data_IF_410187789289
#
_entry.id   IF_410187789289
#
_cell.length_a   1.000
_cell.length_b   1.000
_cell.length_c   1.000
_cell.angle_alpha   90.00
_cell.angle_beta   90.00
_cell.angle_gamma   90.00
#
_symmetry.space_group_name_H-M   'P 1'
#
loop_
_entity.id
_entity.type
_entity.pdbx_description
1 polymer ?
#
# COMPACT_ATOMS: atom_id res chain seq x y z
N UNK A 1 -9.56 -4.32 12.92
CA UNK A 1 -7.58 -3.99 13.03
C UNK A 1 -7.54 -2.20 13.55
N UNK A 2 -7.50 -1.75 14.08
CA UNK A 2 -7.35 -0.84 15.17
C UNK A 2 -6.38 0.24 14.90
N UNK A 3 -5.26 -0.23 14.22
CA UNK A 3 -3.88 0.79 13.73
C UNK A 3 -4.23 1.35 13.11
N UNK A 4 -3.40 2.70 13.48
CA UNK A 4 -3.20 3.80 12.66
C UNK A 4 -1.58 3.87 12.51
N UNK A 5 -1.66 5.01 11.53
CA UNK A 5 0.05 5.58 11.37
C UNK A 5 0.61 4.22 11.00
N UNK A 6 0.43 3.16 10.08
CA UNK A 6 1.28 2.12 9.92
C UNK A 6 1.67 2.15 8.36
N UNK A 7 2.47 1.26 8.12
CA UNK A 7 2.88 1.23 6.86
C UNK A 7 2.58 -0.52 6.67
N UNK A 8 1.98 -1.00 5.54
CA UNK A 8 1.46 -1.95 5.53
C UNK A 8 1.78 -2.48 3.80
N UNK A 9 1.78 -3.79 3.52
CA UNK A 9 1.50 -4.16 2.42
C UNK A 9 0.48 -5.05 2.06
N UNK A 10 -0.07 -5.21 0.50
CA UNK A 10 -1.06 -5.52 0.06
C UNK A 10 -0.10 -6.72 -0.99
N UNK A 11 -0.15 -8.08 -0.72
CA UNK A 11 0.67 -9.08 -1.38
C UNK A 11 -0.62 -9.65 -2.32
N UNK A 12 -0.52 -9.97 -3.89
CA UNK A 12 -0.86 -10.67 -4.63
C UNK A 12 -0.97 -12.51 -4.12
N UNK A 13 -1.38 -13.37 -3.83
CA UNK A 13 -0.98 -14.37 -3.28
C UNK A 13 -1.27 -15.57 -4.54
N UNK A 14 -1.47 -14.95 -5.66
CA UNK A 14 -1.68 -15.82 -7.30
C UNK A 14 -0.34 -15.65 -7.67
N UNK A 15 0.19 -14.12 -7.57
CA UNK A 15 2.07 -14.10 -8.43
C UNK A 15 2.93 -13.74 -7.09
N UNK A 16 2.42 -13.10 -6.18
CA UNK A 16 3.47 -12.78 -4.96
C UNK A 16 3.89 -11.38 -5.24
N UNK A 17 3.22 -10.71 -6.20
CA UNK A 17 3.96 -9.14 -6.22
C UNK A 17 3.20 -8.28 -5.08
N UNK A 18 3.41 -7.42 -4.89
CA UNK A 18 3.87 -6.21 -3.71
C UNK A 18 3.43 -5.15 -3.98
N UNK A 19 2.62 -4.24 -3.37
CA UNK A 19 2.14 -3.02 -2.85
C UNK A 19 2.66 -2.69 -1.61
N UNK A 20 2.73 -1.60 -1.20
CA UNK A 20 3.76 -0.83 -0.40
C UNK A 20 2.66 0.58 -0.01
N UNK A 21 1.90 0.43 1.06
CA UNK A 21 1.32 2.07 1.38
C UNK A 21 1.63 2.14 3.06
N UNK A 22 1.04 3.32 2.97
CA UNK A 22 0.73 4.06 4.58
C UNK A 22 -0.51 4.30 4.65
N UNK A 23 -1.00 4.40 5.77
CA UNK A 23 -2.20 4.60 6.27
C UNK A 23 -2.35 5.67 7.71
N UNK A 24 -3.13 6.80 7.85
CA UNK A 24 -2.82 7.70 8.84
C UNK A 24 -4.43 7.26 9.52
N UNK A 25 -5.59 6.51 9.00
CA UNK A 25 -6.22 6.07 9.85
C UNK A 25 -6.44 4.29 9.72
N UNK A 26 -7.52 4.20 10.37
CA UNK A 26 -7.97 2.48 10.67
C UNK A 26 -7.58 1.46 9.17
N UNK A 27 -6.61 0.58 9.39
CA UNK A 27 -6.43 -0.38 8.01
C UNK A 27 -7.96 -0.44 7.53
N UNK A 28 -9.05 -0.75 8.41
CA UNK A 28 -10.50 -1.34 7.76
C UNK A 28 -10.93 -0.19 6.33
N UNK A 29 -11.28 1.02 7.06
CA UNK A 29 -11.42 1.92 6.45
C UNK A 29 -10.51 2.17 4.97
N UNK A 30 -9.24 1.85 4.95
CA UNK A 30 -8.61 2.06 3.22
C UNK A 30 -8.44 0.65 2.61
N UNK A 31 -9.03 -0.28 3.09
CA UNK A 31 -8.67 -1.56 2.45
C UNK A 31 -10.76 -1.72 1.72
N UNK A 32 -11.55 -0.96 2.51
CA UNK A 32 -12.74 -0.70 1.89
C UNK A 32 -12.55 0.33 0.83
N UNK A 33 -11.49 1.37 0.84
CA UNK A 33 -11.32 2.18 0.23
C UNK A 33 -10.99 1.60 -1.49
N UNK A 34 -9.66 0.25 -0.71
CA UNK A 34 -9.15 0.02 -2.12
C UNK A 34 -10.39 -1.09 -2.91
N UNK A 35 -10.97 -1.59 -1.83
CA UNK A 35 -12.42 -2.20 -3.35
C UNK A 35 -13.49 -1.53 -3.66
N UNK A 36 -13.02 0.13 -3.20
CA UNK A 36 -14.55 0.49 -3.95
C UNK A 36 -13.98 1.43 -4.46
N UNK A 37 -12.61 2.26 -4.81
CA UNK A 37 -12.11 3.01 -5.62
C UNK A 37 -11.50 2.59 -6.64
N UNK A 38 -12.41 3.03 -8.04
CA UNK A 38 -12.27 3.10 -9.85
C UNK A 38 -11.39 4.47 -9.50
N UNK A 39 -10.49 3.82 -10.38
CA UNK A 39 -9.52 5.14 -10.69
C UNK A 39 -9.01 6.64 -10.05
N UNK A 40 -7.90 6.01 -9.04
CA UNK A 40 -7.81 7.07 -8.58
C UNK A 40 -6.25 7.59 -9.51
N UNK A 41 -5.53 8.41 -10.37
CA UNK A 41 -4.90 8.53 -11.50
C UNK A 41 -3.29 7.85 -10.64
N UNK A 42 -3.24 7.85 -9.02
CA UNK A 42 -2.38 7.20 -8.26
C UNK A 42 -2.83 6.20 -7.76
N UNK A 43 -2.20 4.82 -7.88
CA UNK A 43 -1.83 3.46 -8.13
C UNK A 43 -2.56 3.16 -8.79
N UNK A 44 -2.57 2.95 -10.01
CA UNK A 44 -3.20 2.16 -11.37
C UNK A 44 -2.40 0.86 -11.07
N UNK A 45 -1.29 0.27 -10.98
CA UNK A 45 -0.69 -0.69 -11.54
C UNK A 45 -1.06 -1.73 -10.42
N UNK A 46 -1.38 -1.27 -9.03
CA UNK A 46 -2.35 -2.82 -8.26
C UNK A 46 -4.06 -2.30 -8.66
N UNK A 47 -4.37 -1.40 -9.01
CA UNK A 47 -6.25 -1.49 -9.40
C UNK A 47 -6.26 -2.52 -10.74
N UNK A 48 -5.04 -2.46 -11.73
CA UNK A 48 -5.25 -3.10 -13.04
C UNK A 48 -4.17 -4.23 -12.42
N UNK A 49 -3.78 -4.89 -11.89
CA UNK A 49 -3.57 -6.22 -11.76
C UNK A 49 -4.42 -6.82 -11.16
N UNK A 50 -5.32 -6.62 -10.02
CA UNK A 50 -6.48 -6.72 -9.16
C UNK A 50 -7.39 -7.37 -9.98
N UNK A 51 -7.57 -6.27 -11.14
CA UNK A 51 -8.90 -6.14 -12.09
C UNK A 51 -8.30 -7.91 -13.16
N UNK A 52 -7.14 -7.79 -13.46
CA UNK A 52 -6.79 -8.83 -14.46
C UNK A 52 -6.82 -9.90 -13.62
N UNK A 53 -6.44 -10.32 -12.58
CA UNK A 53 -6.93 -11.38 -11.40
C UNK A 53 -7.95 -12.06 -11.35
N UNK A 54 -8.30 -13.66 -11.63
CA UNK A 54 -9.19 -13.73 -11.69
C UNK A 54 -10.26 -13.75 -10.10
N UNK A 55 -9.03 -14.05 -9.38
CA UNK A 55 -9.98 -13.51 -7.60
C UNK A 55 -9.64 -11.91 -7.59
N UNK A 56 -9.74 -11.34 -7.65
CA UNK A 56 -9.47 -9.83 -8.03
C UNK A 56 -8.89 -9.59 -6.38
N UNK A 57 -8.98 -8.56 -5.82
CA UNK A 57 -8.91 -8.20 -4.67
C UNK A 57 -9.05 -9.01 -3.10
N UNK A 58 -10.07 -10.61 -3.60
CA UNK A 58 -10.08 -11.38 -2.92
C UNK A 58 -9.11 -12.12 -2.23
N UNK A 59 -8.21 -12.40 -3.39
CA UNK A 59 -6.66 -13.32 -3.04
C UNK A 59 -5.84 -12.20 -2.77
N UNK A 60 -5.94 -11.42 -2.19
CA UNK A 60 -4.70 -10.27 -1.44
C UNK A 60 -4.29 -11.34 -0.14
N UNK A 61 -3.36 -10.69 0.28
CA UNK A 61 -2.89 -11.32 1.49
C UNK A 61 -2.73 -9.15 1.93
N UNK A 62 -2.97 -8.93 3.41
CA UNK A 62 -2.26 -7.41 4.02
C UNK A 62 -2.18 -7.95 4.80
N UNK A 63 -0.89 -7.21 5.25
CA UNK A 63 -0.06 -6.87 6.57
C UNK A 63 0.52 -5.90 6.78
N UNK A 64 0.68 -5.72 8.36
CA UNK A 64 1.31 -4.34 8.34
C UNK A 64 2.21 -4.71 9.14
N UNK A 65 3.55 -4.22 8.61
CA UNK A 65 5.14 -3.92 8.41
C UNK A 65 5.43 -3.05 9.62
N UNK A 66 4.92 -2.14 9.39
CA UNK A 66 5.44 -1.15 10.60
C UNK A 66 4.22 -0.10 10.91
N UNK A 67 4.46 -0.03 12.13
CA UNK A 67 3.83 1.02 13.19
C UNK A 67 4.65 2.55 13.57
N UNK A 68 4.25 3.27 12.76
CA UNK A 68 5.09 4.54 12.90
C UNK A 68 4.29 5.51 13.96
N UNK A 69 5.63 5.85 15.10
CA UNK A 69 5.09 6.62 16.41
C UNK A 69 5.93 7.87 15.76
N UNK A 70 5.46 9.03 16.07
CA UNK A 70 5.86 10.45 16.39
C UNK A 70 4.52 11.62 16.92
N UNK A 71 5.34 12.77 16.79
CA UNK A 71 4.65 13.79 17.21
C UNK A 71 3.87 14.22 15.87
N UNK A 72 2.53 14.33 16.34
CA UNK A 72 1.64 14.90 14.96
C UNK A 72 2.26 16.28 13.96
N UNK A 73 3.10 16.91 14.30
CA UNK A 73 3.83 17.87 13.36
C UNK A 73 4.57 17.48 12.84
N UNK A 74 5.33 16.16 12.65
CA UNK A 74 6.27 15.13 11.62
C UNK A 74 5.71 14.06 11.23
N UNK A 75 4.92 13.79 11.95
CA UNK A 75 4.05 11.94 11.57
C UNK A 75 3.77 12.24 10.08
N UNK A 76 3.22 13.01 9.87
CA UNK A 76 2.98 13.05 8.39
C UNK A 76 4.23 12.47 7.27
N UNK A 77 5.71 13.21 7.43
CA UNK A 77 6.66 13.54 6.88
C UNK A 77 7.29 11.95 7.43
N UNK A 78 7.47 11.80 8.13
CA UNK A 78 7.64 10.39 8.56
C UNK A 78 7.52 9.29 8.09
N UNK A 79 5.52 9.24 8.02
CA UNK A 79 5.37 8.08 7.61
C UNK A 79 5.57 8.02 5.82
N UNK A 80 5.46 9.34 5.28
CA UNK A 80 5.87 9.42 3.81
C UNK A 80 7.71 8.66 3.55
N UNK A 81 8.47 9.24 4.49
CA UNK A 81 9.98 8.56 4.29
C UNK A 81 10.10 6.99 4.85
N UNK A 82 8.87 6.58 5.95
CA UNK A 82 8.73 5.57 5.78
C UNK A 82 8.36 4.97 5.06
N UNK A 83 7.14 4.91 3.93
CA UNK A 83 6.60 4.41 3.10
C UNK A 83 7.56 4.30 2.10
N UNK A 84 8.44 5.46 1.80
CA UNK A 84 9.38 5.55 0.73
C UNK A 84 10.98 4.49 0.90
N UNK A 85 11.23 4.14 1.70
CA UNK A 85 11.89 3.53 2.76
C UNK A 85 11.17 1.73 1.93
N UNK A 86 10.56 1.72 2.65
CA UNK A 86 9.89 0.30 2.19
C UNK A 86 9.94 -0.22 0.74
N UNK A 87 8.80 0.70 0.12
CA UNK A 87 8.75 0.62 -1.49
C UNK A 87 10.41 0.34 -1.74
N UNK A 88 11.46 0.89 -1.68
CA UNK A 88 12.82 0.19 -2.09
C UNK A 88 13.14 -1.01 -1.06
N UNK A 89 13.10 -1.33 -0.32
CA UNK A 89 13.43 -2.72 0.14
C UNK A 89 12.49 -4.05 -0.13
N UNK A 90 11.33 -3.68 -0.47
CA UNK A 90 10.35 -4.66 -0.80
C UNK A 90 10.43 -5.02 -2.64
N UNK A 91 10.92 -3.74 -3.06
CA UNK A 91 11.21 -3.54 -4.67
C UNK A 91 9.71 -3.33 -5.33
N UNK A 92 8.73 -2.93 -4.39
CA UNK A 92 7.68 -3.08 -5.02
C UNK A 92 7.00 -1.76 -6.06
N UNK A 93 8.51 -0.80 -6.81
CA UNK A 93 7.64 -0.10 -7.90
C UNK A 93 7.23 -1.32 -9.17
N UNK A 94 6.99 -0.74 -10.15
CA UNK A 94 6.07 -1.68 -10.98
C UNK A 94 7.62 -1.21 -12.17
N UNK A 95 8.39 -1.79 -12.91
CA UNK A 95 7.33 -3.26 -13.40
C UNK A 95 7.63 -4.64 -12.42
N UNK A 96 8.19 -4.52 -11.02
CA UNK A 96 8.86 -5.62 -10.42
C UNK A 96 7.62 -5.81 -9.02
N UNK A 97 6.81 -4.60 -9.09
CA UNK A 97 6.10 -4.50 -8.28
C UNK A 97 4.57 -3.67 -8.38
N UNK A 98 3.57 -3.40 -7.84
CA UNK A 98 2.70 -2.44 -7.62
C UNK A 98 2.41 -1.18 -7.38
N UNK A 99 3.68 -0.26 -6.65
CA UNK A 99 3.36 0.94 -7.02
C UNK A 99 3.83 1.69 -7.86
N UNK A 100 3.01 2.53 -8.47
CA UNK A 100 3.28 3.17 -9.43
C UNK A 100 4.87 4.31 -9.99
N UNK A 101 5.14 4.51 -8.60
CA UNK A 101 6.12 5.90 -8.24
C UNK A 101 6.77 5.37 -6.97
N UNK A 102 8.04 6.14 -6.45
CA UNK A 102 8.39 6.40 -5.22
C UNK A 102 7.97 7.89 -5.44
N UNK A 103 7.60 8.07 -4.38
CA UNK A 103 7.19 9.59 -3.58
C UNK A 103 7.67 10.46 -3.36
N UNK A 104 8.44 11.85 -3.98
CA UNK A 104 9.24 12.77 -3.80
C UNK A 104 10.28 12.84 -4.70
N UNK A 105 10.82 12.06 -5.36
CA UNK A 105 11.66 12.14 -6.76
C UNK A 105 11.20 12.97 -7.90
#
# INVERSE_FOLDING_TARGET
CKSNNVIYLISCDECGVQYVGKMTQTLHESLNRHKHVHKAEKNQYIYEHFRECDSGFNNCRVQVIEQVVGYDHILRQLLLDRENFWIRVRCSVYELGLNDKILGL
#
